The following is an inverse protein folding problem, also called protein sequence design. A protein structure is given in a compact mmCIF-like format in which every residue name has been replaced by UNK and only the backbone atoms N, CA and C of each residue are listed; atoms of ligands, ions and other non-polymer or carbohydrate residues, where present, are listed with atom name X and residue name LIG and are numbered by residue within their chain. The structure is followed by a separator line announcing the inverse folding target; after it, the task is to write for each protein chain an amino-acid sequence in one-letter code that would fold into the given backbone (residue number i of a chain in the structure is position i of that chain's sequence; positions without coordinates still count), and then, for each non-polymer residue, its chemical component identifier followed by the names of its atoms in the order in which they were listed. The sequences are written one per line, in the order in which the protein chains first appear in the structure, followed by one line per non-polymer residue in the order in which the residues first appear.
data_IF_492054694513
#
_entry.id   IF_492054694513
#
_cell.length_a   1.000
_cell.length_b   1.000
_cell.length_c   1.000
_cell.angle_alpha   90.00
_cell.angle_beta   90.00
_cell.angle_gamma   90.00
#
_symmetry.space_group_name_H-M   'P 1'
#
loop_
_entity.id
_entity.type
_entity.pdbx_description
1 polymer ?
#
# COMPACT_ATOMS: atom_id res chain seq x y z
N UNK A 1 -10.18 26.49 4.49
CA UNK A 1 -8.96 25.88 5.35
C UNK A 1 -8.33 24.79 5.24
N UNK A 2 -6.97 24.91 4.90
CA UNK A 2 -6.77 24.14 4.90
C UNK A 2 -6.12 23.10 5.73
N UNK A 3 -5.80 21.78 5.42
CA UNK A 3 -5.29 20.65 6.45
C UNK A 3 -4.33 20.88 6.92
N UNK A 4 -3.75 20.88 8.27
CA UNK A 4 -2.40 20.57 8.92
C UNK A 4 -1.78 19.27 8.45
N UNK A 5 -1.11 19.54 7.49
CA UNK A 5 -0.77 18.46 6.91
C UNK A 5 0.34 17.43 7.93
N UNK A 6 0.82 18.11 8.52
CA UNK A 6 1.88 17.74 9.55
C UNK A 6 1.64 16.98 10.89
N UNK A 7 0.15 17.52 11.05
CA UNK A 7 -0.73 16.83 12.16
C UNK A 7 -1.43 15.07 11.83
N UNK A 8 -1.32 14.82 10.64
CA UNK A 8 -1.91 13.46 10.40
C UNK A 8 -0.93 12.43 10.43
N UNK A 9 -1.88 11.23 10.79
CA UNK A 9 -1.31 10.21 11.30
C UNK A 9 -0.51 9.62 10.18
N UNK A 10 0.25 8.55 10.09
CA UNK A 10 1.32 8.07 9.04
C UNK A 10 1.40 6.40 9.72
N UNK A 11 1.68 5.69 8.58
CA UNK A 11 1.95 4.72 8.61
C UNK A 11 3.44 4.34 7.97
N UNK A 12 3.82 3.09 7.87
CA UNK A 12 5.26 2.88 7.82
C UNK A 12 5.69 1.55 6.96
N UNK A 13 6.36 1.99 6.04
CA UNK A 13 6.29 0.40 5.23
C UNK A 13 7.70 0.78 5.25
N UNK A 14 8.08 -1.02 5.76
CA UNK A 14 9.87 -1.30 5.49
C UNK A 14 10.04 -2.54 4.34
N UNK A 15 10.68 -2.38 3.58
CA UNK A 15 11.00 -3.77 2.36
C UNK A 15 11.77 -4.61 3.54
N UNK A 16 11.73 -5.69 3.59
CA UNK A 16 12.76 -6.51 4.01
C UNK A 16 13.84 -6.89 3.26
N UNK A 17 13.90 -7.23 1.83
CA UNK A 17 14.45 -7.41 1.15
C UNK A 17 14.60 -8.71 0.62
N UNK A 18 13.41 -9.92 0.84
CA UNK A 18 13.14 -11.03 0.82
C UNK A 18 12.47 -10.47 -0.56
N UNK A 19 12.67 -12.02 -1.41
CA UNK A 19 11.37 -11.93 -2.71
C UNK A 19 11.38 -13.30 -2.96
N UNK A 20 10.25 -13.78 -3.36
CA UNK A 20 10.08 -14.89 -3.97
C UNK A 20 9.14 -14.73 -5.22
N UNK A 21 8.70 -16.54 -5.35
CA UNK A 21 8.50 -16.32 -6.65
C UNK A 21 7.12 -17.01 -6.71
N UNK A 22 6.08 -16.87 -7.56
CA UNK A 22 4.12 -17.35 -7.58
C UNK A 22 3.97 -17.34 -8.92
N UNK A 23 4.12 -18.60 -9.63
CA UNK A 23 3.46 -18.68 -10.99
C UNK A 23 3.83 -17.82 -11.58
N UNK A 24 5.72 -17.84 -11.13
CA UNK A 24 7.05 -17.36 -12.16
C UNK A 24 6.69 -15.19 -12.62
N UNK A 25 5.87 -15.38 -11.29
CA UNK A 25 5.47 -14.05 -10.94
C UNK A 25 6.89 -13.39 -9.87
N UNK A 26 7.57 -12.84 -9.35
CA UNK A 26 8.29 -12.16 -8.67
C UNK A 26 7.67 -11.33 -7.24
N UNK A 27 8.12 -11.54 -6.31
CA UNK A 27 7.19 -10.23 -5.46
C UNK A 27 8.13 -10.22 -4.25
N UNK A 28 7.65 -9.07 -3.84
CA UNK A 28 8.92 -8.41 -2.43
C UNK A 28 7.95 -8.43 -1.35
N UNK A 29 8.76 -8.71 -0.53
CA UNK A 29 8.27 -8.95 1.07
C UNK A 29 8.37 -7.48 1.99
N UNK A 30 7.40 -7.27 2.63
CA UNK A 30 7.74 -5.99 3.46
C UNK A 30 6.53 -5.79 4.66
N UNK A 31 7.44 -5.17 5.89
CA UNK A 31 6.06 -4.72 7.24
C UNK A 31 5.40 -3.42 6.67
N UNK A 32 4.60 -3.49 6.94
CA UNK A 32 3.70 -2.18 7.26
C UNK A 32 3.34 -2.16 8.40
N UNK A 33 3.59 -0.75 9.24
CA UNK A 33 3.30 -0.72 10.59
C UNK A 33 2.43 0.91 10.47
N UNK A 34 1.26 0.43 11.17
CA UNK A 34 0.37 1.33 11.96
C UNK A 34 0.14 1.33 13.34
N UNK A 35 0.59 2.53 13.98
CA UNK A 35 0.36 2.41 15.47
C UNK A 35 1.42 1.31 16.01
N UNK A 36 0.72 0.80 16.98
CA UNK A 36 1.88 -0.57 17.20
C UNK A 36 1.09 -1.94 16.89
N UNK A 37 0.90 -2.02 15.64
CA UNK A 37 0.35 -3.32 14.56
C UNK A 37 1.06 -3.43 13.55
N UNK A 38 1.53 -4.02 13.24
CA UNK A 38 3.01 -4.56 12.16
C UNK A 38 1.97 -5.55 11.11
N UNK A 39 1.66 -5.47 9.67
CA UNK A 39 1.34 -6.15 8.72
C UNK A 39 2.50 -6.60 7.81
N UNK A 40 1.86 -8.18 7.01
CA UNK A 40 2.57 -8.34 6.11
C UNK A 40 2.34 -7.70 4.38
N UNK A 41 3.42 -7.50 3.75
CA UNK A 41 2.60 -6.58 2.53
C UNK A 41 4.02 -7.60 1.43
N UNK A 42 3.10 -7.49 0.17
CA UNK A 42 3.68 -8.32 -0.99
C UNK A 42 3.60 -6.91 -2.23
N UNK A 43 4.64 -6.56 -3.07
CA UNK A 43 4.69 -5.43 -3.97
C UNK A 43 5.27 -6.82 -5.15
N UNK A 44 4.89 -6.53 -6.11
CA UNK A 44 5.21 -7.00 -7.79
C UNK A 44 6.40 -6.53 -7.97
N UNK A 45 7.69 -7.43 -8.00
CA UNK A 45 9.23 -7.14 -8.41
C UNK A 45 9.22 -7.14 -9.87
N UNK A 46 10.58 -6.80 -9.87
CA UNK A 46 11.15 -7.43 -11.72
C UNK A 46 10.97 -5.95 -12.01
N UNK A 47 10.32 -6.50 -13.36
CA UNK A 47 10.55 -4.79 -13.94
C UNK A 47 9.23 -3.77 -13.69
N UNK A 48 8.61 -4.21 -12.36
CA UNK A 48 7.43 -3.13 -11.81
C UNK A 48 8.05 -2.26 -10.85
N UNK A 49 7.85 -1.21 -11.03
CA UNK A 49 7.90 -0.25 -9.99
C UNK A 49 7.07 -0.28 -8.98
N UNK A 50 7.63 0.19 -7.68
CA UNK A 50 7.40 0.40 -6.57
C UNK A 50 7.21 1.54 -6.09
N UNK A 51 6.63 2.14 -4.91
CA UNK A 51 6.86 3.01 -4.53
C UNK A 51 8.15 3.29 -3.75
N UNK A 52 9.30 4.69 -4.36
CA UNK A 52 10.21 5.17 -3.92
C UNK A 52 10.28 4.94 -2.35
N UNK A 53 11.16 5.86 -1.95
CA UNK A 53 12.08 5.94 -0.67
C UNK A 53 11.15 7.20 -0.63
N UNK A 54 10.23 7.43 1.07
CA UNK A 54 10.08 8.80 0.75
C UNK A 54 8.76 8.61 1.35
N UNK A 55 7.87 10.01 1.62
CA UNK A 55 6.93 10.08 2.12
C UNK A 55 5.83 10.63 1.22
N UNK A 56 4.24 9.76 1.43
CA UNK A 56 3.22 10.45 0.49
C UNK A 56 2.05 10.28 1.37
N UNK A 57 1.53 11.05 0.30
CA UNK A 57 -0.15 11.62 1.18
C UNK A 57 -0.78 10.33 0.61
N UNK A 58 -1.97 9.80 1.66
CA UNK A 58 -2.69 8.91 1.31
C UNK A 58 -4.34 8.96 1.01
N UNK A 59 -4.78 9.06 -0.15
CA UNK A 59 -6.26 9.12 -0.01
C UNK A 59 -7.33 7.80 0.51
N UNK A 60 -8.13 7.60 1.28
CA UNK A 60 -8.86 6.81 1.22
C UNK A 60 -9.90 7.04 0.21
N UNK A 61 -10.44 6.23 -0.55
CA UNK A 61 -11.50 5.85 -1.71
C UNK A 61 -12.00 4.32 -1.65
N UNK A 62 -12.88 4.30 -2.58
CA UNK A 62 -13.43 2.75 -3.04
C UNK A 62 -13.35 3.28 -4.44
N UNK A 63 -12.79 1.81 -4.73
CA UNK A 63 -12.07 1.50 -6.36
C UNK A 63 -13.43 0.49 -7.04
N UNK A 64 -14.25 0.48 -7.50
CA UNK A 64 -15.00 0.00 -8.42
C UNK A 64 -14.86 -1.63 -8.24
N UNK A 65 -13.47 -2.16 -8.77
CA UNK A 65 -13.39 -3.39 -9.07
C UNK A 65 -12.48 -4.14 -7.58
N UNK A 66 -11.59 -3.14 -6.86
CA UNK A 66 -11.00 -3.75 -5.72
C UNK A 66 -11.66 -3.16 -3.97
N UNK A 67 -12.50 -2.30 -4.04
CA UNK A 67 -13.33 -2.17 -2.49
C UNK A 67 -12.73 -1.08 -2.69
N UNK A 68 -12.55 -0.65 -0.96
CA UNK A 68 -11.78 0.08 0.10
C UNK A 68 -10.17 -0.24 -0.41
N UNK A 69 -9.39 1.05 -0.92
CA UNK A 69 -8.31 1.04 -0.82
C UNK A 69 -7.36 2.67 -0.51
N UNK A 70 -6.41 2.42 -0.45
CA UNK A 70 -5.85 3.86 -0.19
C UNK A 70 -4.99 3.86 -2.09
N UNK A 71 -5.52 5.58 -1.94
CA UNK A 71 -4.40 6.12 -3.23
C UNK A 71 -3.13 6.86 -3.06
N UNK A 72 -2.11 6.26 -3.64
CA UNK A 72 -1.02 7.09 -3.14
C UNK A 72 -0.22 8.30 -3.68
N UNK A 73 -0.25 9.64 -3.06
CA UNK A 73 -0.25 10.76 -4.08
C UNK A 73 0.99 11.14 -3.80
N UNK A 74 1.87 11.79 -5.47
CA UNK A 74 2.67 11.98 -5.16
C UNK A 74 3.50 13.81 -4.57
N UNK A 75 4.54 14.04 -3.88
CA UNK A 75 5.18 15.03 -3.66
C UNK A 75 4.42 15.92 -2.59
N UNK A 76 3.57 15.01 -1.94
CA UNK A 76 2.55 15.34 -0.41
C UNK A 76 1.34 16.49 -1.27
N UNK A 77 1.20 16.21 -2.25
CA UNK A 77 0.33 17.11 -2.98
C UNK A 77 -1.41 16.62 -3.43
N UNK A 78 -2.46 16.85 -2.51
CA UNK A 78 -3.51 15.83 -2.83
C UNK A 78 -3.73 16.17 -4.46
N UNK A 79 -4.07 14.83 -4.86
CA UNK A 79 -4.93 14.59 -5.78
C UNK A 79 -3.93 14.40 -6.79
N UNK A 80 -2.32 14.18 -6.50
CA UNK A 80 -1.22 14.13 -7.61
C UNK A 80 -1.23 12.04 -7.31
N UNK A 81 -0.99 11.74 -8.14
CA UNK A 81 -0.23 10.14 -8.27
C UNK A 81 0.98 10.53 -8.32
N UNK A 82 1.47 9.05 -7.62
CA UNK A 82 3.07 8.43 -7.59
C UNK A 82 3.49 8.47 -9.10
N UNK A 83 4.20 8.97 -9.77
CA UNK A 83 4.83 8.51 -10.97
C UNK A 83 5.84 7.24 -10.85
N UNK A 84 5.32 6.34 -11.85
CA UNK A 84 6.32 5.19 -11.76
C UNK A 84 7.56 5.43 -12.68
N UNK A 85 8.62 4.99 -12.08
CA UNK A 85 10.15 4.81 -13.11
C UNK A 85 10.03 4.07 -14.24
N UNK A 86 10.33 4.99 -15.56
CA UNK A 86 10.26 4.17 -17.05
C UNK A 86 8.92 4.89 -17.40
N UNK A 87 8.60 5.84 -16.98
CA UNK A 87 7.39 6.62 -17.52
C UNK A 87 5.65 6.41 -17.44
N UNK A 88 5.48 5.23 -16.33
CA UNK A 88 4.13 4.54 -16.19
C UNK A 88 3.74 5.84 -15.17
N UNK A 89 2.72 6.47 -15.54
CA UNK A 89 1.58 7.08 -14.44
C UNK A 89 1.16 5.85 -13.47
N UNK A 90 1.41 5.50 -12.34
CA UNK A 90 0.90 5.04 -11.57
C UNK A 90 -0.12 5.61 -10.82
N UNK A 91 -1.16 4.75 -10.61
CA UNK A 91 -2.53 4.99 -9.89
C UNK A 91 -1.93 3.87 -9.05
N UNK A 92 -0.95 4.19 -8.07
CA UNK A 92 0.07 3.43 -7.02
C UNK A 92 -1.23 3.41 -6.16
N UNK A 93 -1.84 2.06 -5.45
CA UNK A 93 -2.91 1.81 -4.78
C UNK A 93 -2.76 0.65 -3.37
N UNK A 94 -3.14 0.90 -2.06
CA UNK A 94 -2.75 -0.38 -1.16
C UNK A 94 -4.36 -0.45 -1.32
N UNK A 95 -3.81 -2.27 -1.63
CA UNK A 95 -5.30 -2.70 -2.11
C UNK A 95 -5.27 -4.95 -1.39
N UNK A 96 -6.73 -4.80 -1.74
CA UNK A 96 -6.15 -6.31 -1.14
C UNK A 96 -5.68 -6.94 -2.47
N UNK A 97 -5.00 -7.86 -2.17
CA UNK A 97 -4.52 -9.08 -3.04
C UNK A 97 -3.78 -10.07 -1.98
N UNK A 98 -3.48 -11.10 -2.92
CA UNK A 98 -3.16 -12.68 -2.28
C UNK A 98 -1.15 -12.64 -2.99
N UNK A 99 -1.39 -12.45 -3.96
CA UNK A 99 -0.32 -12.75 -5.04
C UNK A 99 0.15 -11.47 -5.64
N UNK A 100 1.25 -11.53 -6.01
CA UNK A 100 2.12 -10.66 -7.30
C UNK A 100 1.40 -10.60 -8.09
N UNK A 101 0.92 -10.73 -8.91
CA UNK A 101 0.09 -11.35 -10.22
C UNK A 101 -1.17 -10.02 -9.95
N UNK A 102 -1.47 -10.03 -9.21
CA UNK A 102 -2.61 -8.95 -9.29
C UNK A 102 -1.93 -7.25 -8.28
N UNK A 103 -0.85 -7.52 -8.31
CA UNK A 103 -0.15 -6.21 -7.79
C UNK A 103 0.29 -5.46 -9.22
N UNK A 104 0.12 -4.43 -10.04
CA UNK A 104 0.58 -3.85 -10.77
C UNK A 104 1.24 -2.57 -10.57
N UNK A 105 2.43 -2.66 -9.83
CA UNK A 105 3.27 -0.98 -8.98
C UNK A 105 2.29 -0.85 -7.61
N UNK A 106 1.36 -1.72 -7.47
CA UNK A 106 0.50 -1.20 -5.91
C UNK A 106 1.18 -2.00 -5.17
N UNK A 107 1.07 -2.18 -3.90
CA UNK A 107 0.86 -2.46 -2.19
C UNK A 107 0.23 -3.34 -2.23
N UNK A 108 0.23 -4.57 -1.50
CA UNK A 108 -1.51 -5.07 -0.62
C UNK A 108 -0.54 -5.78 0.72
N UNK A 109 -1.42 -5.56 1.99
CA UNK A 109 -0.99 -6.02 3.23
C UNK A 109 -1.94 -7.28 3.14
N UNK A 110 -1.94 -7.23 4.62
CA UNK A 110 -2.13 -8.94 4.83
C UNK A 110 -1.81 -8.99 6.15
N UNK A 111 -2.58 -9.81 7.09
CA UNK A 111 -1.98 -9.80 8.66
C UNK A 111 -0.95 -10.78 8.80
N UNK A 112 -0.83 -11.71 7.81
CA UNK A 112 0.21 -12.88 7.64
C UNK A 112 0.70 -13.25 6.32
N UNK A 113 1.69 -13.99 5.77
CA UNK A 113 2.14 -14.58 5.16
C UNK A 113 2.38 -16.50 4.62
N UNK A 114 1.57 -16.69 3.94
CA UNK A 114 1.83 -17.98 3.89
C UNK A 114 3.29 -18.18 2.70
N UNK A 115 4.04 -18.97 3.77
CA UNK A 115 5.66 -19.06 3.15
C UNK A 115 5.41 -20.57 1.79
N UNK A 116 4.52 -21.46 1.84
CA UNK A 116 4.44 -22.42 1.49
C UNK A 116 3.48 -22.23 0.19
N UNK A 117 2.80 -21.37 0.23
CA UNK A 117 1.90 -21.00 -0.98
C UNK A 117 1.78 -19.21 -1.74
N UNK A 118 3.12 -18.77 -0.92
CA UNK A 118 3.36 -17.50 -1.16
C UNK A 118 2.70 -16.85 -1.37
N UNK A 119 1.63 -16.55 -0.51
CA UNK A 119 0.45 -15.64 -0.98
C UNK A 119 0.20 -14.84 0.76
N UNK A 120 -0.22 -13.86 0.79
CA UNK A 120 -1.00 -12.77 1.94
C UNK A 120 -2.16 -13.68 2.55
N UNK A 121 -2.14 -13.33 3.89
CA UNK A 121 -3.69 -14.02 4.55
C UNK A 121 -4.24 -13.13 4.65
N UNK A 122 -5.92 -12.72 5.12
CA UNK A 122 -6.91 -12.23 5.88
C UNK A 122 -6.27 -10.38 5.27
N UNK A 123 -6.11 -10.17 3.89
CA UNK A 123 -5.93 -9.19 3.57
C UNK A 123 -7.21 -7.96 3.56
N UNK A 124 -8.21 -8.38 3.40
CA UNK A 124 -9.16 -7.68 3.94
C UNK A 124 -9.75 -7.32 5.34
N UNK A 125 -9.05 -8.10 6.21
CA UNK A 125 -9.19 -7.85 7.53
C UNK A 125 -7.90 -7.18 7.88
N UNK A 126 -6.79 -6.78 7.18
CA UNK A 126 -5.52 -5.92 7.31
C UNK A 126 -5.84 -4.65 6.73
N UNK A 127 -6.76 -4.48 6.03
CA UNK A 127 -7.00 -3.10 5.32
C UNK A 127 -7.79 -2.89 5.92
N UNK A 128 -9.20 -3.40 6.70
CA UNK A 128 -10.01 -2.81 7.64
C UNK A 128 -9.54 -2.23 8.52
N UNK A 129 -8.40 -2.61 9.35
CA UNK A 129 -7.47 -2.54 10.62
C UNK A 129 -7.15 -0.88 10.33
N UNK A 130 -6.10 -1.51 8.90
CA UNK A 130 -5.50 -0.28 8.59
C UNK A 130 -6.32 1.76 8.00
N UNK A 131 -7.65 1.16 7.98
CA UNK A 131 -8.54 1.62 7.84
C UNK A 131 -8.90 2.51 9.06
N UNK A 132 -9.28 1.86 9.82
CA UNK A 132 -9.72 1.92 11.14
C UNK A 132 -8.81 3.07 11.58
N UNK A 133 -7.24 2.65 11.72
CA UNK A 133 -6.14 3.41 12.34
C UNK A 133 -6.27 4.74 11.86
N UNK A 134 -6.45 5.12 9.99
CA UNK A 134 -6.82 6.50 10.18
C UNK A 134 -8.72 7.16 10.44
N UNK A 135 -9.21 6.28 11.44
CA UNK A 135 -10.38 6.90 11.24
C UNK A 135 -11.56 6.23 10.98
N UNK A 136 -11.04 4.85 10.33
CA UNK A 136 -12.55 4.24 9.34
C UNK A 136 -12.68 5.31 8.25
N UNK A 137 -13.07 4.41 7.28
CA UNK A 137 -13.59 4.48 5.77
C UNK A 137 -14.87 5.05 5.77
N UNK A 138 -15.41 6.15 5.62
CA UNK A 138 -17.11 6.23 5.40
C UNK A 138 -17.08 7.01 4.20
N UNK A 139 -16.14 8.02 3.18
CA UNK A 139 -16.14 8.40 2.46
C UNK A 139 -14.84 8.92 1.88
N UNK A 140 -14.54 9.26 0.28
CA UNK A 140 -13.42 9.37 -0.22
C UNK A 140 -12.98 10.74 1.03
N UNK A 141 -11.43 10.39 1.34
CA UNK A 141 -11.02 11.53 1.90
C UNK A 141 -9.40 11.42 2.29
N UNK A 142 -8.96 12.31 2.62
CA UNK A 142 -7.17 12.45 3.02
C UNK A 142 -7.12 11.73 4.51
N UNK A 143 -6.24 10.74 4.46
CA UNK A 143 -5.93 9.56 5.74
C UNK A 143 -5.01 10.00 6.19
N UNK A 144 -3.91 10.36 5.35
CA UNK A 144 -2.74 10.23 5.88
C UNK A 144 -1.32 10.30 5.59
N UNK A 145 -0.48 9.95 5.80
CA UNK A 145 0.97 9.51 4.77
C UNK A 145 1.28 7.90 5.13
N UNK A 146 2.24 7.79 4.12
CA UNK A 146 3.07 6.35 4.05
C UNK A 146 4.32 6.98 4.04
N UNK A 147 5.36 6.83 4.83
CA UNK A 147 6.35 6.29 5.24
C UNK A 147 7.10 5.36 4.27
N UNK A 148 8.15 5.49 2.90
CA UNK A 148 8.65 4.53 2.94
C UNK A 148 9.94 4.47 3.03
N UNK A 149 10.35 3.35 3.87
CA UNK A 149 12.06 3.24 4.02
C UNK A 149 12.93 2.44 3.07
#
# INVERSE_FOLDING_TARGET
MGYDLDSLSSITLKRTGVIFTKDNIQGKRGTLTAGNVSYETVERGGNYVSLPTGKFLLTMTNDKSRGQVFIVQADGKYGHNVKAEGGGLAGIMIHVAETPIQLLGCLAPGKSFDSKENKLLEGRNAMNEIMTFFGGFGETKLAGWIVVE
#
